data_IF_780212086880
#
_entry.id   IF_780212086880
#
_cell.length_a   1.000
_cell.length_b   1.000
_cell.length_c   1.000
_cell.angle_alpha   90.00
_cell.angle_beta   90.00
_cell.angle_gamma   90.00
#
_symmetry.space_group_name_H-M   'P 1'
#
loop_
_entity.id
_entity.type
_entity.pdbx_description
1 polymer ?
#
# COMPACT_ATOMS: atom_id res chain seq x y z
N UNK A 1 5.15 -12.62 -16.05
CA UNK A 1 3.68 -11.76 -17.39
C UNK A 1 2.09 -11.45 -16.39
N UNK A 2 1.83 -10.20 -16.82
CA UNK A 2 0.60 -9.56 -16.22
C UNK A 2 -1.08 -10.20 -16.34
N UNK A 3 -1.62 -10.91 -16.16
CA UNK A 3 -3.55 -11.43 -16.38
C UNK A 3 -4.18 -10.31 -16.40
N UNK A 4 -4.80 -10.65 -17.44
CA UNK A 4 -5.91 -10.05 -17.91
C UNK A 4 -6.63 -9.44 -16.45
N UNK A 5 -7.13 -7.91 -16.33
CA UNK A 5 -8.11 -7.41 -15.80
C UNK A 5 -10.10 -7.83 -16.25
N UNK A 6 -10.35 -8.13 -14.72
CA UNK A 6 -12.04 -8.05 -15.69
C UNK A 6 -12.60 -6.56 -14.70
N UNK A 7 -14.27 -6.65 -15.49
CA UNK A 7 -14.79 -5.60 -15.15
C UNK A 7 -15.37 -5.84 -13.45
N UNK A 8 -14.91 -7.14 -12.50
CA UNK A 8 -15.72 -6.95 -10.97
C UNK A 8 -13.81 -6.37 -10.83
N UNK A 9 -12.16 -6.16 -11.21
CA UNK A 9 -11.27 -6.03 -11.03
C UNK A 9 -11.41 -4.33 -10.81
N UNK A 10 -12.04 -3.31 -12.11
CA UNK A 10 -11.85 -2.16 -12.13
C UNK A 10 -13.23 -2.02 -10.72
N UNK A 11 -14.54 -2.52 -10.62
CA UNK A 11 -15.06 -1.94 -9.69
C UNK A 11 -14.40 -1.82 -8.23
N UNK A 12 -13.55 -2.71 -7.90
CA UNK A 12 -12.64 -3.22 -6.68
C UNK A 12 -11.46 -1.85 -6.75
N UNK A 13 -11.41 -1.72 -7.91
CA UNK A 13 -9.98 -0.88 -8.02
C UNK A 13 -10.59 0.83 -7.85
N UNK A 14 -12.26 1.25 -8.11
CA UNK A 14 -13.11 2.19 -8.02
C UNK A 14 -13.01 2.25 -6.22
N UNK A 15 -13.45 0.40 -6.01
CA UNK A 15 -13.99 1.32 -4.37
C UNK A 15 -11.90 1.53 -3.52
N UNK A 16 -11.10 0.84 -3.74
CA UNK A 16 -9.67 1.20 -3.52
C UNK A 16 -9.16 2.79 -4.08
N UNK A 17 -10.13 3.46 -4.94
CA UNK A 17 -9.57 4.93 -5.64
C UNK A 17 -10.68 5.89 -4.00
N UNK A 18 -11.77 5.61 -3.67
CA UNK A 18 -12.42 5.82 -2.43
C UNK A 18 -11.80 6.00 -1.58
N UNK A 19 -11.16 5.22 -1.32
CA UNK A 19 -9.95 4.86 -0.07
C UNK A 19 -8.86 5.94 0.03
N UNK A 20 -8.31 6.02 -1.44
CA UNK A 20 -6.80 7.08 -1.89
C UNK A 20 -7.33 8.39 -1.41
N UNK A 21 -8.17 9.02 -1.67
CA UNK A 21 -9.42 10.33 -1.38
C UNK A 21 -9.22 10.86 0.08
N UNK A 22 -9.03 9.73 1.10
CA UNK A 22 -9.04 10.07 2.50
C UNK A 22 -7.70 10.22 3.11
N UNK A 23 -6.64 9.78 2.05
CA UNK A 23 -5.11 9.91 2.51
C UNK A 23 -4.91 11.73 2.95
N UNK A 24 -4.40 12.06 3.93
CA UNK A 24 -3.87 13.35 3.76
C UNK A 24 -2.23 13.33 3.47
N UNK A 25 -2.01 12.36 2.66
CA UNK A 25 -0.13 12.09 2.44
C UNK A 25 -0.28 12.98 0.64
N UNK A 26 0.39 13.67 0.40
CA UNK A 26 0.79 14.10 -1.14
C UNK A 26 0.45 12.91 -2.13
N UNK A 27 0.92 11.84 -2.07
CA UNK A 27 1.12 10.45 -2.61
C UNK A 27 -0.31 9.83 -2.07
N UNK A 28 -1.61 10.39 -2.67
CA UNK A 28 -2.37 9.04 -2.10
C UNK A 28 -2.96 8.12 -2.61
N UNK A 29 -2.80 7.08 -1.92
CA UNK A 29 -2.59 5.42 -2.28
C UNK A 29 -3.78 5.02 -1.41
N UNK A 30 -4.99 4.06 -1.88
CA UNK A 30 -5.92 3.67 -1.57
C UNK A 30 -5.59 2.08 -1.76
N UNK A 31 -6.19 1.04 -1.00
CA UNK A 31 -5.80 -0.11 -1.03
C UNK A 31 -7.44 -1.05 -0.26
N UNK A 32 -7.48 -1.83 -1.20
CA UNK A 32 -8.78 -3.03 -0.55
C UNK A 32 -8.90 -4.10 -1.02
N UNK A 33 -8.69 -5.26 0.00
CA UNK A 33 -8.71 -6.94 -0.18
C UNK A 33 -10.06 -7.31 0.10
N UNK A 34 -10.29 -8.33 -1.22
CA UNK A 34 -11.31 -8.70 -1.83
C UNK A 34 -10.92 -10.36 -1.22
N UNK A 35 -12.26 -11.09 -0.58
CA UNK A 35 -12.51 -12.50 -0.83
C UNK A 35 -14.00 -12.72 -1.49
N UNK A 36 -14.24 -13.42 -2.48
CA UNK A 36 -15.25 -14.34 -2.74
C UNK A 36 -16.19 -12.85 -3.51
N UNK A 37 -15.57 -11.98 -3.81
CA UNK A 37 -16.83 -11.08 -4.12
C UNK A 37 -16.92 -9.81 -3.26
N UNK A 38 -16.53 -9.90 -2.14
CA UNK A 38 -16.64 -9.21 -0.88
C UNK A 38 -15.37 -8.43 -0.66
N UNK A 39 -15.62 -7.07 -0.04
CA UNK A 39 -14.08 -6.66 0.36
C UNK A 39 -14.19 -6.73 2.03
N UNK A 40 -12.79 -7.78 2.68
CA UNK A 40 -12.96 -7.68 4.13
C UNK A 40 -11.80 -6.70 4.80
N UNK A 41 -11.52 -5.55 3.75
CA UNK A 41 -10.15 -4.71 4.64
C UNK A 41 -10.46 -3.51 3.80
N UNK A 42 -10.29 -2.35 4.01
CA UNK A 42 -9.89 -0.99 3.28
C UNK A 42 -8.89 0.00 4.06
N UNK A 43 -8.45 0.48 3.50
CA UNK A 43 -7.51 1.69 3.98
C UNK A 43 -6.87 2.88 2.82
N UNK A 44 -6.01 3.35 3.30
CA UNK A 44 -5.19 4.16 2.81
C UNK A 44 -3.68 4.33 3.39
N UNK A 45 -3.18 5.47 2.78
CA UNK A 45 -1.84 5.54 3.28
C UNK A 45 -1.70 6.41 4.11
N UNK A 46 -0.80 6.88 5.68
CA UNK A 46 -0.97 7.26 6.88
C UNK A 46 0.32 7.56 7.04
N UNK A 47 0.35 8.64 7.95
CA UNK A 47 1.83 9.20 8.57
C UNK A 47 2.49 8.48 9.76
N UNK A 48 1.56 6.99 10.22
CA UNK A 48 1.87 6.06 10.93
C UNK A 48 3.47 5.42 10.84
N UNK A 49 4.25 5.56 11.60
CA UNK A 49 6.07 5.22 11.28
C UNK A 49 5.72 3.72 12.31
N UNK A 50 4.61 3.65 13.54
CA UNK A 50 5.04 2.13 13.99
C UNK A 50 4.18 1.72 14.37
N UNK A 51 4.31 0.20 14.29
CA UNK A 51 3.72 -0.77 15.26
C UNK A 51 4.04 -1.71 16.26
N UNK A 52 3.48 -2.11 16.95
CA UNK A 52 3.60 -3.00 18.14
C UNK A 52 3.91 -4.38 17.63
N UNK A 53 3.41 -4.61 16.44
CA UNK A 53 2.78 -6.08 15.67
C UNK A 53 4.41 -6.19 14.77
N UNK A 54 5.10 -5.11 14.56
CA UNK A 54 5.93 -5.03 13.31
C UNK A 54 5.67 -5.00 12.26
N UNK A 55 4.78 -4.81 11.57
CA UNK A 55 4.30 -4.56 10.18
C UNK A 55 4.63 -3.23 10.12
N UNK A 56 5.34 -2.37 11.18
CA UNK A 56 5.02 -1.33 10.21
C UNK A 56 6.89 -0.82 11.50
N UNK A 57 7.80 -1.03 11.00
CA UNK A 57 9.26 -0.53 11.35
C UNK A 57 9.99 0.80 11.05
N UNK A 58 10.87 1.08 11.20
CA UNK A 58 11.80 2.45 10.36
C UNK A 58 11.02 2.73 9.07
N UNK A 59 9.93 3.23 8.72
CA UNK A 59 9.25 3.77 8.28
C UNK A 59 8.62 5.51 8.65
N UNK A 60 8.91 6.25 7.01
CA UNK A 60 8.56 7.48 7.17
C UNK A 60 7.04 7.91 7.25
N UNK A 61 6.15 6.58 6.87
CA UNK A 61 4.69 6.15 6.73
C UNK A 61 4.37 4.50 6.21
N UNK A 62 2.67 4.61 6.72
CA UNK A 62 2.04 3.69 6.49
C UNK A 62 1.93 3.23 4.77
N UNK A 63 2.12 2.79 3.97
CA UNK A 63 1.83 2.44 3.18
C UNK A 63 0.31 2.01 3.04
N UNK A 64 -0.98 1.81 1.85
CA UNK A 64 -2.28 1.56 2.43
C UNK A 64 -1.87 -0.05 1.75
N UNK A 65 -1.14 -0.75 1.23
CA UNK A 65 -0.85 -1.98 1.37
C UNK A 65 -1.04 -2.80 2.49
N UNK A 66 0.29 -2.26 3.12
CA UNK A 66 0.53 -2.41 4.34
C UNK A 66 -0.47 -2.19 5.57
N UNK A 67 -1.48 -0.98 5.32
CA UNK A 67 -2.56 -0.85 6.62
C UNK A 67 -3.24 -2.21 6.18
N UNK A 68 -3.77 -2.28 5.27
CA UNK A 68 -4.65 -3.22 4.82
C UNK A 68 -4.65 -4.39 4.76
N UNK A 69 -3.52 -5.24 4.77
CA UNK A 69 -2.47 -6.51 4.76
C UNK A 69 -2.84 -7.15 6.44
N UNK A 70 -2.33 -5.51 7.15
CA UNK A 70 -2.20 -5.73 8.76
C UNK A 70 -3.75 -6.02 8.99
N UNK A 71 -4.84 -5.18 8.52
CA UNK A 71 -6.22 -5.49 8.99
C UNK A 71 -6.82 -7.22 8.42
N UNK A 72 -6.17 -7.56 7.45
CA UNK A 72 -6.34 -8.78 7.32
C UNK A 72 -5.47 -9.82 8.31
N UNK A 73 -4.60 -9.85 8.43
CA UNK A 73 -4.11 -10.74 9.39
C UNK A 73 -4.45 -10.62 11.02
N UNK A 74 -5.18 -9.43 11.53
CA UNK A 74 -5.27 -8.82 12.45
C UNK A 74 -6.91 -9.07 12.88
N UNK A 75 -7.32 -10.13 11.49
CA UNK A 75 -8.85 -10.48 11.65
C UNK A 75 -8.96 -11.88 11.25
N UNK A 76 -8.02 -12.85 11.54
CA UNK A 76 -7.21 -13.83 10.76
C UNK A 76 -8.22 -14.54 9.50
N UNK A 77 -7.84 -13.93 8.59
CA UNK A 77 -8.18 -13.89 7.31
C UNK A 77 -7.77 -15.33 6.50
N UNK A 78 -8.47 -16.25 6.70
CA UNK A 78 -7.42 -17.66 5.64
C UNK A 78 -8.02 -17.88 4.45
N UNK A 79 -9.09 -17.16 4.35
CA UNK A 79 -9.69 -17.14 2.54
C UNK A 79 -8.11 -16.68 1.66
N UNK A 80 -8.86 -17.10 0.42
CA UNK A 80 -7.79 -16.56 -0.39
C UNK A 80 -7.85 -14.98 -0.88
N UNK A 81 -7.23 -13.93 -1.09
CA UNK A 81 -7.78 -12.56 -1.29
C UNK A 81 -6.88 -12.19 -2.38
N UNK A 82 -7.68 -11.57 -3.09
CA UNK A 82 -7.22 -10.24 -4.16
C UNK A 82 -7.08 -8.95 -3.62
N UNK A 83 -5.84 -7.90 -3.76
CA UNK A 83 -5.57 -6.87 -3.35
C UNK A 83 -5.25 -5.97 -3.95
N UNK A 84 -6.26 -5.09 -4.28
CA UNK A 84 -6.22 -3.58 -5.10
C UNK A 84 -5.68 -2.60 -4.49
N UNK A 85 -5.04 -2.16 -5.21
CA UNK A 85 -4.17 -0.43 -4.92
C UNK A 85 -4.57 0.34 -6.10
N UNK A 86 -4.69 1.70 -5.48
CA UNK A 86 -4.89 2.82 -6.35
C UNK A 86 -4.00 3.78 -6.02
N UNK A 87 -3.88 4.85 -6.42
CA UNK A 87 -3.24 5.94 -6.58
C UNK A 87 -3.68 6.72 -7.47
N UNK A 88 -3.90 8.07 -6.68
CA UNK A 88 -4.50 9.09 -7.46
C UNK A 88 -4.17 10.58 -7.41
N UNK A 89 -3.78 10.62 -9.08
CA UNK A 89 -3.29 12.04 -9.30
C UNK A 89 -4.00 13.31 -8.80
N UNK A 90 -3.23 14.75 -9.02
CA UNK A 90 -4.44 15.93 -8.85
C UNK A 90 -5.28 15.77 -9.03
N UNK A 91 -5.94 15.42 -10.28
CA UNK A 91 -6.81 15.77 -11.04
C UNK A 91 -7.93 14.67 -10.51
N UNK A 92 -7.74 13.41 -10.14
CA UNK A 92 -8.51 12.58 -9.52
C UNK A 92 -8.81 11.43 -10.43
N UNK A 93 -7.37 11.16 -11.31
CA UNK A 93 -7.28 10.38 -12.40
C UNK A 93 -6.20 9.36 -11.78
N UNK A 94 -6.42 8.11 -11.82
CA UNK A 94 -5.59 6.92 -11.64
C UNK A 94 -3.72 6.67 -11.97
N UNK A 95 -3.11 7.20 -10.95
CA UNK A 95 -1.52 7.69 -11.00
C UNK A 95 -0.95 5.69 -11.34
N UNK A 96 0.16 5.98 -11.17
CA UNK A 96 1.08 4.27 -10.83
C UNK A 96 1.06 4.62 -9.46
N UNK A 97 0.84 3.33 -9.10
CA UNK A 97 0.46 2.58 -7.59
C UNK A 97 1.47 1.32 -7.73
N UNK A 98 2.26 1.04 -8.32
CA UNK A 98 3.13 0.15 -8.29
C UNK A 98 3.82 -0.43 -7.37
N UNK A 99 3.64 -1.07 -6.12
CA UNK A 99 3.93 -1.49 -4.50
C UNK A 99 5.39 -1.29 -4.64
N UNK A 100 5.53 -0.81 -3.91
CA UNK A 100 7.38 -0.85 -3.24
C UNK A 100 7.89 -2.18 -3.03
N UNK A 101 8.83 -2.66 -3.00
CA UNK A 101 9.47 -3.42 -2.61
C UNK A 101 9.33 -4.07 -1.06
N UNK A 102 9.07 -3.63 -0.08
CA UNK A 102 8.57 -3.44 1.18
C UNK A 102 7.36 -4.28 1.14
N UNK A 103 6.57 -3.12 0.57
CA UNK A 103 4.91 -3.83 0.51
C UNK A 103 5.15 -5.11 -0.17
N UNK A 104 5.78 -5.32 -0.98
CA UNK A 104 5.77 -6.79 -1.85
C UNK A 104 6.51 -8.24 -1.16
N UNK A 105 7.27 -7.36 -0.40
CA UNK A 105 8.12 -8.83 0.81
C UNK A 105 6.90 -8.91 1.64
N UNK A 106 6.17 -8.21 2.15
CA UNK A 106 5.09 -8.44 3.17
C UNK A 106 3.61 -9.09 2.43
N UNK A 107 3.42 -8.84 1.01
CA UNK A 107 2.78 -9.10 0.27
C UNK A 107 3.26 -11.12 0.12
N UNK A 108 4.46 -11.74 0.27
CA UNK A 108 5.13 -13.23 -0.49
C UNK A 108 4.98 -13.65 1.25
N UNK A 109 4.89 -12.57 3.05
CA UNK A 109 5.17 -13.77 3.79
C UNK A 109 3.53 -14.12 4.02
N UNK A 110 2.47 -13.33 2.98
CA UNK A 110 0.91 -13.58 3.40
C UNK A 110 0.56 -14.81 2.06
N UNK A 111 0.68 -16.08 2.79
CA UNK A 111 0.16 -17.42 2.18
C UNK A 111 -1.22 -17.40 1.98
N UNK A 112 -2.00 -16.52 1.87
CA UNK A 112 -3.69 -16.28 1.79
C UNK A 112 -3.91 -15.19 0.54
N UNK A 113 -2.95 -14.42 0.37
CA UNK A 113 -2.92 -13.08 -0.56
C UNK A 113 -2.00 -13.85 -2.17
N UNK A 114 -3.30 -14.20 -3.41
CA UNK A 114 -2.95 -14.40 -4.51
C UNK A 114 -3.17 -13.58 -5.14
N UNK A 115 -3.56 -12.57 -5.33
CA UNK A 115 -3.20 -11.44 -6.71
C UNK A 115 -3.15 -10.22 -6.02
N UNK A 116 -2.05 -9.46 -6.79
CA UNK A 116 -1.93 -7.50 -6.64
C UNK A 116 -2.36 -7.34 -7.52
N UNK A 117 -3.53 -6.62 -7.68
CA UNK A 117 -4.09 -5.62 -8.97
C UNK A 117 -3.86 -4.02 -8.29
N UNK A 118 -2.98 -3.63 -9.65
CA UNK A 118 -2.70 -2.41 -9.30
C UNK A 118 -2.41 -1.46 -10.38
N UNK A 119 -2.61 -0.09 -10.35
CA UNK A 119 -2.37 1.14 -11.82
C UNK A 119 -1.57 0.98 -11.59
N UNK A 120 -1.19 1.30 -13.21
CA UNK A 120 0.24 1.41 -13.88
C UNK A 120 0.36 3.34 -14.48
N UNK A 121 1.29 3.45 -14.74
CA UNK A 121 1.80 5.10 -15.44
C UNK A 121 0.83 5.30 -15.97
N UNK A 122 -0.06 4.69 -17.15
CA UNK A 122 -0.95 4.80 -17.95
C UNK A 122 -2.42 5.00 -17.25
N UNK A 123 -2.63 4.32 -15.84
CA UNK A 123 -3.83 4.21 -15.38
C UNK A 123 -4.40 3.54 -15.49
N UNK A 124 -3.91 2.01 -15.81
CA UNK A 124 -4.40 0.97 -16.54
C UNK A 124 -4.31 -0.24 -15.49
N UNK A 125 -5.13 -1.12 -15.23
CA UNK A 125 -4.92 -2.27 -14.04
C UNK A 125 -4.17 -3.36 -14.48
N UNK A 126 -2.94 -3.74 -13.53
CA UNK A 126 -2.29 -4.70 -13.92
C UNK A 126 -2.20 -5.49 -13.07
N UNK A 127 -2.49 -6.42 -12.96
CA UNK A 127 -2.96 -7.97 -12.05
C UNK A 127 -1.49 -9.04 -12.39
N UNK A 128 -1.17 -9.17 -10.99
CA UNK A 128 -0.25 -10.04 -10.83
C UNK A 128 0.31 -10.94 -9.62
N UNK A 129 0.32 -11.94 -9.67
CA UNK A 129 1.02 -12.72 -8.62
C UNK A 129 1.87 -12.06 -7.84
N UNK A 130 2.63 -11.93 -6.54
CA UNK A 130 3.66 -11.25 -5.53
C UNK A 130 4.86 -11.86 -5.92
N UNK A 131 4.29 -13.00 -6.02
CA UNK A 131 5.87 -14.06 -6.22
C UNK A 131 6.46 -13.59 -7.86
N UNK A 132 5.55 -13.04 -8.66
CA UNK A 132 6.24 -12.83 -10.42
C UNK A 132 6.19 -11.57 -10.26
N UNK A 133 6.49 -10.61 -9.33
CA UNK A 133 6.45 -9.13 -8.91
C UNK A 133 8.47 -9.01 -9.37
N UNK A 134 8.44 -8.07 -10.17
CA UNK A 134 10.20 -8.06 -10.85
C UNK A 134 10.66 -6.46 -10.44
N UNK A 135 9.27 -5.79 -10.34
CA UNK A 135 9.65 -4.03 -10.44
C UNK A 135 10.40 -3.78 -9.19
N UNK A 136 11.64 -2.91 -9.19
CA UNK A 136 12.44 -2.68 -8.17
C UNK A 136 11.83 -1.27 -8.08
N UNK A 137 10.96 -1.14 -6.87
CA UNK A 137 10.98 0.26 -6.20
C UNK A 137 11.30 0.33 -4.84
N UNK A 138 11.91 1.24 -4.83
CA UNK A 138 12.03 1.91 -3.39
C UNK A 138 11.46 3.47 -3.52
N UNK A 139 11.23 3.34 -1.86
CA UNK A 139 10.19 4.38 -2.53
C UNK A 139 11.12 6.13 -1.65
N UNK A 140 10.57 6.97 -1.70
CA UNK A 140 11.33 8.31 -1.45
C UNK A 140 11.46 8.41 0.02
N UNK A 141 10.51 7.72 0.98
CA UNK A 141 10.62 7.43 2.17
C UNK A 141 11.97 6.50 2.91
N UNK A 142 11.69 5.72 2.24
CA UNK A 142 13.20 4.99 2.34
C UNK A 142 14.32 5.00 1.83
N UNK A 143 14.78 6.07 0.79
CA UNK A 143 15.86 6.93 0.15
C UNK A 143 16.14 7.67 1.04
N UNK A 144 14.94 8.61 1.83
CA UNK A 144 15.52 9.76 2.98
C UNK A 144 15.92 8.74 3.74
N UNK A 145 15.69 7.74 4.18
CA UNK A 145 16.24 7.40 5.94
C UNK A 145 17.79 6.50 5.29
N UNK A 146 17.75 5.60 4.30
CA UNK A 146 19.02 5.68 4.06
C UNK A 146 20.37 6.73 3.80
N UNK A 147 20.23 7.71 3.45
CA UNK A 147 20.44 9.23 2.88
C UNK A 147 20.31 9.72 4.63
N UNK A 148 19.81 9.69 5.56
CA UNK A 148 20.05 9.95 6.64
C UNK A 148 18.97 11.49 6.58
N UNK A 149 18.03 11.99 5.81
CA UNK A 149 17.88 13.03 5.46
C UNK A 149 16.45 13.22 6.62
N UNK A 150 16.41 12.03 6.90
CA UNK A 150 15.32 12.52 7.75
C UNK A 150 15.58 11.32 9.37
N UNK A 151 16.16 11.81 10.74
CA UNK A 151 16.46 11.57 11.93
C UNK A 151 14.81 11.20 12.64
N UNK A 152 14.56 10.16 13.20
CA UNK A 152 13.56 9.44 14.26
C UNK A 152 14.10 9.79 14.99
N UNK A 153 13.36 10.82 15.93
CA UNK A 153 13.15 11.08 17.24
C UNK A 153 12.75 9.64 18.32
N UNK A 154 13.28 8.88 18.90
CA UNK A 154 12.94 8.37 19.14
C UNK A 154 12.05 8.32 20.22
N UNK A 155 10.75 9.23 20.28
CA UNK A 155 9.89 9.74 21.44
C UNK A 155 9.12 8.22 22.06
N UNK A 156 8.87 7.49 21.86
CA UNK A 156 7.79 6.49 22.76
C UNK A 156 6.82 7.11 23.55
N UNK A 157 5.33 7.15 22.50
CA UNK A 157 3.66 7.71 22.94
C UNK A 157 3.49 8.90 21.77
N UNK A 158 2.66 7.95 21.46
CA UNK A 158 1.25 9.18 20.78
C UNK A 158 1.46 10.08 20.19
N UNK A 159 1.61 9.78 18.86
CA UNK A 159 1.71 11.10 17.77
C UNK A 159 3.07 12.33 18.18
N UNK A 160 3.56 12.42 16.57
CA UNK A 160 4.26 13.59 16.33
C UNK A 160 4.70 13.50 15.03
N UNK A 161 4.65 14.27 14.11
CA UNK A 161 5.15 14.28 12.66
C UNK A 161 6.61 14.09 12.61
N UNK A 162 7.07 14.14 11.22
CA UNK A 162 8.75 13.84 10.97
C UNK A 162 8.59 15.29 10.67
N UNK A 163 10.23 16.14 11.81
CA UNK A 163 10.26 17.55 10.97
C UNK A 163 11.57 17.26 10.13
N UNK A 164 11.09 17.67 8.60
CA UNK A 164 12.45 17.61 7.52
C UNK A 164 13.42 18.75 8.20
N UNK A 165 14.53 18.00 8.64
CA UNK A 165 15.35 19.54 8.83
C UNK A 165 15.80 20.16 7.10
N UNK A 166 15.26 21.16 7.46
CA UNK A 166 15.46 22.14 6.66
C UNK A 166 17.46 22.21 6.12
N UNK A 167 17.97 22.35 5.11
CA UNK A 167 19.41 22.44 4.51
C UNK A 167 19.84 24.19 4.63
#
# INVERSE_FOLDING_TARGET
>A
MCMNCSLNDEKFASAASHEAKKSELLSRHGCVAVTSGKIVARGCNTYRTYSGDGFIKDSCSCHAEVNVLRQCYRKNITNKINLYVVRLASDGSYANSAPCNECISIMRMMPFLKYCIYTDENGLLIKMRPSMYSIDHNTNGKKAIYEKRVKFNVIHKRQKQIHVSSL
#
